data_IF_879920641819
#
_entry.id   IF_879920641819
#
_cell.length_a   1.000
_cell.length_b   1.000
_cell.length_c   1.000
_cell.angle_alpha   90.00
_cell.angle_beta   90.00
_cell.angle_gamma   90.00
#
_symmetry.space_group_name_H-M   'P 1'
#
loop_
_entity.id
_entity.type
_entity.pdbx_description
1 polymer ?
#
# COMPACT_ATOMS: atom_id res chain seq x y z
N UNK A 1 -16.68 8.05 18.41
CA UNK A 1 -16.95 9.42 18.13
C UNK A 1 -17.38 10.19 16.90
N UNK A 2 -18.54 11.09 16.46
CA UNK A 2 -19.36 11.56 15.51
C UNK A 2 -18.39 11.67 14.20
N UNK A 3 -17.45 12.65 14.76
CA UNK A 3 -16.58 13.38 13.86
C UNK A 3 -15.32 12.42 13.25
N UNK A 4 -14.80 11.21 13.93
CA UNK A 4 -14.58 10.02 12.66
C UNK A 4 -15.51 9.55 11.80
N UNK A 5 -16.53 9.02 12.00
CA UNK A 5 -17.50 8.64 11.68
C UNK A 5 -18.09 9.57 10.45
N UNK A 6 -18.22 10.81 10.32
CA UNK A 6 -17.84 11.49 9.39
C UNK A 6 -16.76 11.59 8.47
N UNK A 7 -15.56 11.39 8.96
CA UNK A 7 -14.64 11.58 8.13
C UNK A 7 -14.52 10.10 6.97
N UNK A 8 -14.92 9.01 8.35
CA UNK A 8 -14.90 7.70 7.31
C UNK A 8 -16.19 8.16 6.20
N UNK A 9 -17.19 8.29 6.54
CA UNK A 9 -17.97 8.01 5.50
C UNK A 9 -17.56 9.08 4.17
N UNK A 10 -16.93 10.27 4.18
CA UNK A 10 -16.22 10.90 3.67
C UNK A 10 -15.42 10.31 2.36
N UNK A 11 -14.87 9.91 3.28
CA UNK A 11 -13.21 9.01 2.01
C UNK A 11 -13.78 8.06 1.82
N UNK A 12 -14.66 7.37 2.04
CA UNK A 12 -15.02 6.22 1.66
C UNK A 12 -16.09 6.59 0.67
N UNK A 13 -16.90 7.69 0.86
CA UNK A 13 -17.36 8.31 -0.40
C UNK A 13 -16.35 8.97 -1.49
N UNK A 14 -15.68 9.50 -1.47
CA UNK A 14 -14.56 9.89 -2.29
C UNK A 14 -14.01 8.53 -3.12
N UNK A 15 -13.09 7.76 -2.55
CA UNK A 15 -13.15 6.63 -2.70
C UNK A 15 -13.60 5.67 -3.72
N UNK A 16 -15.35 5.67 -3.76
CA UNK A 16 -16.64 5.17 -4.24
C UNK A 16 -17.03 6.22 -5.47
N UNK A 17 -16.49 7.27 -5.49
CA UNK A 17 -16.70 7.84 -6.92
C UNK A 17 -15.28 7.70 -7.93
N UNK A 18 -14.23 7.19 -7.54
CA UNK A 18 -13.25 6.51 -7.92
C UNK A 18 -13.28 4.79 -9.17
N UNK A 19 -14.37 5.53 -10.59
CA UNK A 19 -14.08 4.54 -11.75
C UNK A 19 -13.02 4.64 -12.16
N UNK A 20 -12.39 3.08 -12.63
CA UNK A 20 -11.15 2.87 -12.92
C UNK A 20 -11.17 1.02 -12.52
N UNK A 21 -10.74 0.29 -13.87
CA UNK A 21 -10.67 -1.30 -13.63
C UNK A 21 -9.79 -1.63 -12.88
N UNK A 22 -8.45 -0.89 -12.46
CA UNK A 22 -7.78 -1.65 -11.72
C UNK A 22 -8.13 -1.22 -9.97
N UNK A 23 -9.36 -0.32 -9.84
CA UNK A 23 -9.58 0.08 -8.59
C UNK A 23 -10.79 -0.86 -7.99
N UNK A 24 -10.86 -0.82 -6.80
CA UNK A 24 -12.21 -1.88 -6.24
C UNK A 24 -13.17 -0.86 -6.18
N UNK A 25 -14.44 -1.73 -6.61
CA UNK A 25 -15.63 -1.08 -6.43
C UNK A 25 -16.29 -0.81 -4.99
N UNK A 26 -16.55 0.64 -4.48
CA UNK A 26 -17.95 0.74 -3.20
C UNK A 26 -18.47 0.73 -3.74
N UNK A 27 -19.59 -0.37 -3.45
CA UNK A 27 -21.07 -0.73 -3.66
C UNK A 27 -21.78 0.11 -2.25
N UNK A 28 -21.59 0.47 -1.47
CA UNK A 28 -22.23 0.69 -0.10
C UNK A 28 -21.27 1.01 0.79
N UNK A 29 -22.19 1.77 1.77
CA UNK A 29 -21.34 2.23 3.53
C UNK A 29 -22.26 1.87 4.10
N UNK A 30 -22.19 1.05 4.63
CA UNK A 30 -23.59 0.99 6.40
C UNK A 30 -22.96 0.46 7.56
N UNK A 31 -23.66 0.64 8.34
CA UNK A 31 -23.35 0.89 9.89
C UNK A 31 -24.58 -0.21 10.58
N UNK A 32 -24.34 -1.21 11.11
CA UNK A 32 -25.18 -2.43 11.64
C UNK A 32 -24.87 -2.83 12.75
N UNK A 33 -26.00 -3.00 13.63
CA UNK A 33 -25.09 -3.11 15.32
C UNK A 33 -23.90 -2.40 15.74
N UNK A 34 -24.10 -0.81 15.27
CA UNK A 34 -22.57 -0.20 16.09
C UNK A 34 -21.31 -0.72 15.23
N UNK A 35 -21.38 -1.74 14.32
CA UNK A 35 -20.18 -1.89 13.59
C UNK A 35 -20.67 -1.38 12.39
N UNK A 36 -19.35 0.11 12.04
CA UNK A 36 -19.20 0.24 10.27
C UNK A 36 -18.53 -0.81 9.63
N UNK A 37 -19.30 -0.75 8.00
CA UNK A 37 -18.78 -2.40 7.23
C UNK A 37 -18.93 -1.29 6.21
N UNK A 38 -17.78 -1.80 4.94
CA UNK A 38 -17.68 -1.33 3.46
C UNK A 38 -18.45 -2.84 2.47
N UNK A 39 -19.21 -2.62 1.72
CA UNK A 39 -19.78 -3.05 0.74
C UNK A 39 -18.83 -3.01 -0.71
N UNK A 40 -18.37 -4.04 -0.96
CA UNK A 40 -17.26 -4.00 -2.04
C UNK A 40 -17.62 -5.00 -3.42
N UNK A 41 -17.05 -5.13 -4.48
CA UNK A 41 -16.90 -6.12 -5.13
C UNK A 41 -16.09 -7.19 -4.68
N UNK A 42 -16.65 -8.44 -5.18
CA UNK A 42 -15.68 -9.20 -5.04
C UNK A 42 -15.01 -9.74 -6.14
N UNK A 43 -13.48 -9.75 -5.47
CA UNK A 43 -12.57 -10.37 -6.71
C UNK A 43 -12.39 -11.86 -6.84
N UNK A 44 -12.74 -12.54 -7.20
CA UNK A 44 -12.38 -13.72 -7.45
C UNK A 44 -10.97 -14.08 -8.04
N UNK A 45 -10.11 -13.97 -6.92
CA UNK A 45 -8.25 -13.93 -6.79
C UNK A 45 -7.55 -13.95 -5.65
N UNK A 46 -6.21 -13.92 -6.03
CA UNK A 46 -5.50 -13.77 -5.06
C UNK A 46 -4.63 -12.52 -4.86
N UNK A 47 -4.16 -12.58 -3.46
CA UNK A 47 -3.18 -11.14 -3.15
C UNK A 47 -2.60 -11.08 -3.64
N UNK A 48 -1.60 -10.17 -3.99
CA UNK A 48 -0.36 -10.24 -4.71
C UNK A 48 0.66 -10.89 -3.38
N UNK A 49 0.59 -10.53 -1.98
CA UNK A 49 1.22 -11.04 -1.00
C UNK A 49 0.80 -12.68 -1.17
N UNK A 50 0.24 -13.42 -1.67
CA UNK A 50 0.06 -14.95 -2.16
C UNK A 50 0.65 -15.06 -3.40
N UNK A 51 0.60 -14.07 -4.29
CA UNK A 51 1.65 -14.51 -5.55
C UNK A 51 2.89 -14.25 -5.43
N UNK A 52 3.43 -13.62 -4.73
CA UNK A 52 5.12 -13.26 -4.53
C UNK A 52 6.03 -14.46 -3.98
N UNK A 53 6.37 -15.09 -4.96
CA UNK A 53 7.43 -16.28 -4.72
C UNK A 53 8.86 -15.66 -3.46
N UNK A 54 9.11 -16.60 -3.06
CA UNK A 54 10.52 -16.40 -2.09
C UNK A 54 11.17 -15.28 -3.12
N UNK A 55 11.69 -16.36 -4.13
CA UNK A 55 12.85 -15.92 -5.11
C UNK A 55 12.43 -14.41 -6.27
N UNK A 56 11.19 -13.68 -6.22
CA UNK A 56 10.33 -13.06 -7.33
C UNK A 56 9.68 -13.47 -8.26
N UNK A 57 9.21 -12.68 -8.80
CA UNK A 57 8.27 -12.72 -9.93
C UNK A 57 8.78 -12.84 -11.15
N UNK A 58 8.33 -13.65 -12.16
CA UNK A 58 8.94 -13.40 -13.73
C UNK A 58 9.01 -12.19 -13.97
N UNK A 59 9.84 -11.42 -14.53
CA UNK A 59 9.77 -9.88 -15.14
C UNK A 59 8.50 -9.71 -15.42
N UNK A 60 7.99 -10.35 -16.63
CA UNK A 60 7.21 -10.01 -17.38
C UNK A 60 5.91 -9.81 -16.66
N UNK A 61 5.49 -10.85 -15.58
CA UNK A 61 4.30 -10.77 -14.87
C UNK A 61 4.59 -9.46 -13.68
N UNK A 62 5.56 -9.64 -13.38
CA UNK A 62 6.15 -8.30 -12.41
C UNK A 62 5.66 -7.15 -13.20
N UNK A 63 6.09 -6.65 -14.11
CA UNK A 63 5.74 -5.51 -14.70
C UNK A 63 4.14 -5.45 -15.49
N UNK A 64 3.51 -6.40 -16.16
CA UNK A 64 2.06 -6.63 -16.04
C UNK A 64 1.08 -6.32 -15.22
N UNK A 65 1.51 -6.56 -13.95
CA UNK A 65 1.24 -5.72 -12.39
C UNK A 65 0.61 -4.91 -12.42
N UNK A 66 2.56 -4.11 -12.27
CA UNK A 66 3.01 -2.82 -11.87
C UNK A 66 2.70 -1.79 -12.79
N UNK A 67 2.20 -2.00 -14.15
CA UNK A 67 1.57 -0.88 -14.55
C UNK A 67 0.20 -0.92 -14.60
N UNK A 68 -0.80 -1.96 -13.99
CA UNK A 68 -1.81 -1.77 -13.61
C UNK A 68 -2.31 -1.07 -12.10
N UNK A 69 -1.25 -0.78 -11.25
CA UNK A 69 -0.98 -0.65 -10.63
C UNK A 69 -0.97 0.69 -10.14
N UNK A 70 0.07 1.28 -11.34
CA UNK A 70 0.30 2.54 -11.24
C UNK A 70 -0.78 3.04 -12.02
N UNK A 71 -1.45 2.77 -13.34
CA UNK A 71 -2.32 3.26 -13.46
C UNK A 71 -3.91 3.71 -12.48
N UNK A 72 -3.92 2.64 -11.53
CA UNK A 72 -4.86 2.92 -10.50
C UNK A 72 -4.31 4.01 -9.83
N UNK A 73 -3.25 4.13 -9.48
CA UNK A 73 -2.74 5.47 -8.88
C UNK A 73 -3.17 7.00 -9.02
N UNK A 74 -2.56 6.53 -10.53
CA UNK A 74 -2.21 8.08 -11.20
C UNK A 74 -3.73 8.10 -11.73
N UNK A 75 -4.91 7.21 -11.69
CA UNK A 75 -6.21 7.79 -11.49
C UNK A 75 -7.06 8.44 -10.64
N UNK A 76 -6.29 7.60 -9.43
CA UNK A 76 -6.64 8.05 -7.95
C UNK A 76 -6.14 9.58 -7.54
N UNK A 77 -4.34 10.39 -8.21
CA UNK A 77 -3.79 11.10 -7.58
C UNK A 77 -4.59 12.15 -8.30
N UNK A 78 -5.15 11.94 -9.34
CA UNK A 78 -6.12 13.29 -10.45
C UNK A 78 -7.39 13.40 -9.94
N UNK A 79 -7.54 12.54 -8.95
CA UNK A 79 -8.54 12.84 -8.18
C UNK A 79 -8.20 13.66 -6.65
N UNK A 80 -7.50 13.33 -6.59
CA UNK A 80 -7.22 14.24 -5.37
C UNK A 80 -7.02 13.38 -4.42
N UNK A 81 -6.86 11.86 -4.35
CA UNK A 81 -6.98 10.70 -3.66
C UNK A 81 -5.46 9.75 -3.68
N UNK A 82 -4.93 10.17 -2.29
CA UNK A 82 -4.04 9.21 -1.79
C UNK A 82 -4.39 8.38 -1.28
N UNK A 83 -3.57 6.92 -1.90
CA UNK A 83 -3.68 5.69 -1.20
C UNK A 83 -3.03 5.61 0.46
N UNK A 84 -1.85 5.60 0.58
CA UNK A 84 -1.34 5.82 2.10
C UNK A 84 -1.06 4.57 3.02
N UNK A 85 -1.26 3.44 2.25
CA UNK A 85 -1.61 1.98 2.79
C UNK A 85 -1.16 1.00 1.35
N UNK A 86 -0.62 1.76 0.31
CA UNK A 86 -0.33 0.79 -0.72
C UNK A 86 1.02 -0.26 -0.39
N UNK A 87 0.48 -2.22 -0.45
CA UNK A 87 1.10 -2.97 0.20
C UNK A 87 0.58 -4.20 -0.84
N UNK A 88 1.29 -5.21 -0.90
CA UNK A 88 0.81 -6.46 -1.51
C UNK A 88 -0.58 -7.22 -0.75
N UNK A 89 -1.03 -7.17 0.17
CA UNK A 89 -2.06 -7.63 0.67
C UNK A 89 -3.43 -6.70 0.04
N UNK A 90 -2.77 -5.66 -0.22
CA UNK A 90 -4.07 -4.34 -0.64
C UNK A 90 -4.16 -4.76 -1.82
N UNK A 91 -3.62 -5.25 -3.05
CA UNK A 91 -3.29 -5.22 -4.22
C UNK A 91 -4.14 -7.12 -4.37
N UNK A 92 -5.41 -7.41 -5.20
CA UNK A 92 -5.67 -8.42 -5.53
C UNK A 92 -5.45 -8.95 -6.98
N UNK A 93 -5.07 -10.25 -7.47
CA UNK A 93 -5.30 -10.14 -9.64
C UNK A 93 -5.88 -11.57 -9.31
N UNK A 94 -6.60 -11.23 -10.27
CA UNK A 94 -7.99 -12.68 -10.26
C UNK A 94 -7.23 -13.61 -11.82
N UNK A 95 -7.87 -14.40 -12.28
CA UNK A 95 -7.26 -15.85 -12.63
C UNK A 95 -6.81 -15.17 -14.64
N UNK A 96 -7.68 -14.19 -14.54
CA UNK A 96 -7.18 -13.69 -15.80
C UNK A 96 -5.65 -12.38 -16.23
N UNK A 97 -5.59 -12.00 -15.17
CA UNK A 97 -4.71 -11.02 -14.88
C UNK A 97 -5.04 -9.93 -14.56
N UNK A 98 -6.27 -9.19 -14.43
CA UNK A 98 -7.02 -7.88 -14.12
C UNK A 98 -6.00 -8.04 -12.23
N UNK A 99 -5.44 -6.72 -11.99
CA UNK A 99 -5.18 -6.77 -10.66
C UNK A 99 -6.81 -5.14 -10.72
N UNK A 100 -6.95 -5.42 -8.95
CA UNK A 100 -7.69 -4.71 -8.16
C UNK A 100 -6.72 -3.96 -7.21
N UNK A 101 -6.45 -2.48 -6.65
CA UNK A 101 -6.05 -2.52 -5.42
C UNK A 101 -7.24 -1.77 -5.01
N UNK A 102 -7.13 -2.15 -3.49
CA UNK A 102 -8.19 -1.92 -2.09
C UNK A 102 -7.82 -0.89 -1.58
N UNK A 103 -8.49 -0.28 -0.91
CA UNK A 103 -8.39 0.54 0.59
C UNK A 103 -8.01 1.82 0.09
N UNK A 104 -8.27 2.19 -1.23
CA UNK A 104 -8.01 3.85 -1.04
C UNK A 104 -8.24 4.54 -0.30
N UNK A 105 -7.90 5.46 0.27
CA UNK A 105 -7.79 6.50 1.57
C UNK A 105 -8.49 6.09 3.10
N UNK A 106 -8.97 4.68 2.88
CA UNK A 106 -9.45 4.35 4.28
C UNK A 106 -8.41 4.72 5.62
N UNK A 107 -7.21 4.43 5.32
CA UNK A 107 -5.75 3.87 6.34
C UNK A 107 -5.99 5.29 7.45
N UNK A 108 -6.58 6.18 6.75
CA UNK A 108 -6.83 7.88 8.26
C UNK A 108 -7.45 7.36 8.91
N UNK A 109 -8.16 6.43 9.00
CA UNK A 109 -9.67 6.35 9.88
C UNK A 109 -9.24 5.48 10.96
N UNK A 110 -7.97 4.14 11.27
CA UNK A 110 -7.92 3.75 12.06
C UNK A 110 -6.66 4.62 13.17
N UNK A 111 -6.07 5.62 12.50
CA UNK A 111 -4.90 5.60 12.76
C UNK A 111 -4.79 7.09 13.72
N UNK A 112 -5.96 7.80 14.05
CA UNK A 112 -6.10 8.97 15.22
C UNK A 112 -6.10 8.90 16.40
N UNK A 113 -5.34 8.20 17.26
CA UNK A 113 -5.59 8.17 18.81
C UNK A 113 -5.95 9.48 19.34
N UNK A 114 -6.87 9.61 20.18
CA UNK A 114 -7.02 10.55 20.77
C UNK A 114 -6.55 11.14 22.22
N UNK A 115 -5.10 10.68 22.09
CA UNK A 115 -4.21 10.91 23.09
C UNK A 115 -3.11 10.38 22.91
N UNK A 116 -2.00 11.03 22.95
CA UNK A 116 -0.27 10.24 22.70
C UNK A 116 -0.12 9.15 23.88
N UNK A 117 -0.69 9.24 24.74
CA UNK A 117 -0.52 8.35 26.28
C UNK A 117 -1.12 7.13 26.07
N UNK A 118 -2.47 6.62 24.97
CA UNK A 118 -3.04 5.26 24.73
C UNK A 118 -2.49 4.79 23.68
N UNK A 119 -1.14 4.71 23.06
CA UNK A 119 -0.91 3.89 22.10
C UNK A 119 -1.34 2.12 22.78
N UNK A 120 -2.32 1.74 21.91
CA UNK A 120 -2.81 0.78 21.80
C UNK A 120 -1.01 -0.74 21.93
N UNK A 121 -1.12 -0.81 23.78
CA UNK A 121 0.85 -1.88 23.23
C UNK A 121 0.11 -3.20 23.25
N UNK A 122 -0.71 -3.55 22.30
CA UNK A 122 -1.47 -5.22 22.48
C UNK A 122 -1.09 -5.10 20.97
N UNK A 123 -0.01 -5.40 20.24
CA UNK A 123 0.09 -6.29 19.36
C UNK A 123 -0.03 -7.53 19.07
N UNK A 124 -0.73 -8.33 18.25
CA UNK A 124 -0.97 -9.70 18.13
C UNK A 124 0.09 -9.48 17.06
N UNK A 125 1.69 -10.51 17.29
CA UNK A 125 2.87 -10.05 16.92
C UNK A 125 3.37 -10.83 16.07
N UNK A 126 2.23 -10.98 14.88
CA UNK A 126 2.60 -11.46 13.27
C UNK A 126 1.88 -10.16 12.63
N UNK A 127 1.09 -9.92 12.94
CA UNK A 127 0.21 -8.81 11.85
C UNK A 127 0.47 -7.54 11.70
N UNK A 128 1.40 -6.78 13.00
CA UNK A 128 1.83 -5.24 12.74
C UNK A 128 3.08 -5.60 11.59
N UNK A 129 3.98 -6.15 11.81
CA UNK A 129 5.31 -6.38 11.27
C UNK A 129 5.36 -6.38 9.95
N UNK A 130 4.21 -6.52 9.07
CA UNK A 130 4.49 -6.28 7.68
C UNK A 130 3.74 -5.24 7.35
N UNK A 131 2.90 -4.34 8.13
CA UNK A 131 2.70 -3.08 7.29
C UNK A 131 3.74 -2.07 7.25
N UNK A 132 4.43 -2.02 8.02
CA UNK A 132 5.30 -0.35 8.45
C UNK A 132 6.26 -0.67 7.31
N UNK A 133 6.48 -1.91 6.66
CA UNK A 133 7.80 -1.95 6.05
C UNK A 133 7.81 -1.42 4.07
N UNK A 134 6.61 -1.08 3.77
CA UNK A 134 5.90 -0.38 2.59
C UNK A 134 5.82 1.33 2.45
N UNK A 135 6.00 2.02 4.39
CA UNK A 135 5.74 3.07 4.41
C UNK A 135 6.64 3.61 4.14
N UNK A 136 6.58 5.04 3.57
CA UNK A 136 6.94 5.76 2.72
C UNK A 136 8.24 6.23 4.16
N UNK A 137 9.19 7.20 3.68
CA UNK A 137 9.84 7.84 5.15
C UNK A 137 9.58 9.11 6.07
N UNK A 138 8.27 10.07 4.93
CA UNK A 138 7.52 10.40 5.35
C UNK A 138 6.40 10.29 6.26
N UNK A 139 6.15 9.04 6.28
CA UNK A 139 5.02 8.42 6.87
C UNK A 139 5.71 7.93 7.66
N UNK A 140 6.59 7.02 8.18
CA UNK A 140 7.70 6.69 8.91
C UNK A 140 8.16 7.96 10.16
N UNK A 141 8.13 9.10 9.76
CA UNK A 141 8.56 10.27 10.58
C UNK A 141 7.07 11.22 10.96
N UNK A 142 5.67 10.38 10.60
CA UNK A 142 4.61 11.29 10.43
C UNK A 142 4.60 12.57 10.28
N UNK A 143 5.04 12.85 8.90
CA UNK A 143 5.15 14.27 7.85
C UNK A 143 3.76 14.08 7.57
N UNK A 144 3.22 15.36 6.98
CA UNK A 144 2.67 15.63 5.85
C UNK A 144 2.91 14.45 4.90
N UNK A 145 1.56 13.91 4.07
CA UNK A 145 1.79 12.90 3.24
C UNK A 145 1.08 13.32 1.57
N UNK A 146 1.82 13.16 0.46
CA UNK A 146 1.08 13.65 -0.47
C UNK A 146 1.10 12.36 -1.68
N UNK A 147 1.05 12.32 -3.08
CA UNK A 147 1.25 11.43 -4.11
C UNK A 147 2.29 10.57 -3.92
N UNK A 148 3.94 11.67 -3.83
CA UNK A 148 4.55 10.81 -3.54
C UNK A 148 4.96 9.56 -2.60
N UNK A 149 4.19 9.81 -1.74
CA UNK A 149 4.26 8.97 -0.40
C UNK A 149 4.18 7.04 -0.91
N UNK A 150 2.91 7.04 -2.31
CA UNK A 150 2.71 5.79 -2.53
C UNK A 150 3.38 5.81 -4.00
N UNK A 151 4.41 6.34 -4.49
CA UNK A 151 5.31 6.31 -5.55
C UNK A 151 6.33 5.50 -4.77
N UNK A 152 6.31 6.16 -3.82
CA UNK A 152 7.58 5.29 -2.93
C UNK A 152 6.92 3.32 -2.30
N UNK A 153 5.74 3.53 -2.06
CA UNK A 153 4.80 2.35 -1.47
C UNK A 153 5.43 1.21 -2.94
N UNK A 154 4.89 1.92 -4.19
CA UNK A 154 4.92 1.25 -4.83
C UNK A 154 6.43 0.99 -5.41
N UNK A 155 7.25 1.66 -5.25
CA UNK A 155 8.33 1.58 -5.00
C UNK A 155 9.25 0.12 -4.08
N UNK A 156 8.54 0.39 -2.97
CA UNK A 156 9.07 -0.71 -2.36
C UNK A 156 8.37 -2.22 -2.88
N UNK A 157 6.66 -2.07 -3.43
CA UNK A 157 5.95 -3.33 -3.85
C UNK A 157 7.02 -3.83 -5.08
N UNK A 158 7.11 -2.83 -6.08
CA UNK A 158 8.01 -3.56 -7.08
C UNK A 158 9.06 -4.22 -6.72
N UNK A 159 10.01 -3.50 -6.08
CA UNK A 159 11.50 -4.11 -5.88
C UNK A 159 10.91 -5.74 -5.12
N UNK A 160 10.10 -6.06 -4.21
CA UNK A 160 9.36 -7.29 -4.05
C UNK A 160 9.03 -8.02 -4.85
N UNK A 161 7.78 -7.43 -5.76
CA UNK A 161 8.08 -8.05 -7.13
C UNK A 161 8.97 -9.19 -7.36
N UNK A 162 10.03 -8.00 -7.91
CA UNK A 162 11.12 -8.61 -9.06
C UNK A 162 12.22 -9.43 -7.80
N UNK A 163 12.58 -9.05 -6.66
CA UNK A 163 13.38 -9.88 -5.92
C UNK A 163 12.48 -10.67 -5.29
N UNK A 164 11.58 -10.70 -4.89
CA UNK A 164 10.75 -11.65 -3.31
C UNK A 164 11.41 -11.46 -1.95
N UNK A 165 12.13 -9.99 -1.75
CA UNK A 165 12.64 -10.07 -1.11
C UNK A 165 11.82 -8.27 -0.55
N UNK A 166 11.39 -8.10 1.10
CA UNK A 166 11.02 -6.28 1.47
C UNK A 166 12.42 -5.71 0.93
N UNK A 167 11.95 -4.42 0.29
CA UNK A 167 12.74 -3.36 0.27
C UNK A 167 13.74 -2.98 1.68
N UNK A 168 12.94 -2.43 2.31
CA UNK A 168 13.59 -2.74 4.08
C UNK A 168 12.46 -3.53 4.75
N UNK A 169 13.74 -3.69 5.83
CA UNK A 169 13.26 -4.80 6.99
C UNK A 169 14.16 -4.64 7.95
N UNK A 170 14.01 -5.22 9.21
CA UNK A 170 14.44 -5.25 10.29
C UNK A 170 13.94 -6.16 11.37
N UNK A 171 14.45 -6.48 12.55
CA UNK A 171 13.99 -7.46 13.47
C UNK A 171 12.86 -6.39 14.23
N UNK A 172 12.33 -5.57 14.22
CA UNK A 172 11.52 -5.05 14.96
C UNK A 172 10.99 -4.22 14.13
N UNK A 173 8.93 -3.12 14.41
CA UNK A 173 8.85 -2.47 13.26
C UNK A 173 9.87 -0.81 13.38
N UNK A 174 10.58 -0.81 14.42
CA UNK A 174 11.52 0.47 14.99
C UNK A 174 12.32 0.44 14.31
N UNK A 175 13.00 -0.92 13.67
CA UNK A 175 14.25 -0.88 13.03
C UNK A 175 13.98 -1.31 11.41
N UNK A 176 12.61 -1.74 11.52
CA UNK A 176 12.04 -1.09 9.83
C UNK A 176 11.87 0.14 9.24
N UNK A 177 11.46 0.79 10.22
CA UNK A 177 11.50 2.22 10.06
C UNK A 177 12.57 2.71 10.18
N UNK A 178 13.57 2.62 11.09
CA UNK A 178 14.81 3.17 10.95
C UNK A 178 15.90 2.92 9.24
N UNK A 179 15.38 1.70 8.86
CA UNK A 179 15.69 1.29 7.52
C UNK A 179 15.41 2.05 6.88
N UNK A 180 13.74 2.37 6.58
CA UNK A 180 13.30 3.13 5.67
C UNK A 180 13.52 4.94 5.80
N UNK A 181 14.26 5.15 6.67
CA UNK A 181 14.49 6.93 6.98
C UNK A 181 15.89 6.33 6.22
N UNK A 182 16.76 6.02 6.40
CA UNK A 182 18.52 5.97 6.21
C UNK A 182 18.90 5.36 5.89
N UNK A 183 18.65 3.53 5.45
CA UNK A 183 19.14 2.71 4.69
C UNK A 183 18.74 2.57 3.43
N UNK A 184 19.98 2.51 1.97
CA UNK A 184 19.20 2.14 0.60
C UNK A 184 18.52 0.73 0.49
N UNK A 185 17.84 0.16 -0.48
CA UNK A 185 17.68 -1.24 -0.42
C UNK A 185 18.74 -2.32 -0.70
N UNK A 186 18.70 -3.47 -0.34
CA UNK A 186 19.98 -4.06 -1.14
C UNK A 186 19.82 -3.82 -2.67
N UNK A 187 20.73 -4.00 -3.20
CA UNK A 187 21.06 -4.11 -5.21
C UNK A 187 19.97 -5.26 -5.34
N UNK A 188 19.27 -5.29 -6.19
CA UNK A 188 18.58 -6.21 -7.36
C UNK A 188 19.63 -7.36 -8.01
N UNK A 189 19.41 -8.56 -8.38
CA UNK A 189 20.47 -9.73 -9.36
C UNK A 189 20.44 -8.47 -10.06
N UNK A 190 21.88 -9.13 -10.98
CA UNK A 190 22.65 -8.61 -11.84
C UNK A 190 21.98 -8.75 -13.43
N UNK A 191 20.62 -9.69 -13.23
CA UNK A 191 19.68 -10.24 -14.65
C UNK A 191 18.43 -9.30 -14.92
N UNK A 192 18.44 -8.01 -13.58
CA UNK A 192 17.34 -7.20 -13.47
C UNK A 192 17.72 -6.04 -14.55
N UNK A 193 17.10 -5.92 -15.51
CA UNK A 193 17.45 -4.76 -16.73
C UNK A 193 17.15 -3.56 -16.09
N UNK A 194 18.22 -2.63 -16.54
CA UNK A 194 18.86 -1.67 -15.50
C UNK A 194 17.89 -0.49 -15.52
N UNK A 195 16.97 -0.14 -16.28
CA UNK A 195 15.67 0.64 -16.79
C UNK A 195 14.61 0.52 -15.39
N UNK A 196 14.67 -0.95 -15.29
CA UNK A 196 13.94 -1.14 -13.94
C UNK A 196 14.63 -0.73 -12.82
N UNK A 197 15.51 -0.59 -12.63
CA UNK A 197 16.40 -0.66 -11.38
C UNK A 197 16.62 1.02 -11.33
N UNK A 198 16.67 1.57 -12.46
CA UNK A 198 16.87 3.03 -12.13
C UNK A 198 15.17 3.72 -11.79
N UNK A 199 13.85 3.08 -12.14
CA UNK A 199 12.57 3.27 -11.85
C UNK A 199 12.36 2.79 -10.63
N UNK A 200 12.95 1.44 -9.80
CA UNK A 200 13.02 1.20 -8.59
C UNK A 200 13.79 2.51 -7.88
N UNK A 201 15.35 2.56 -8.17
CA UNK A 201 16.19 3.63 -6.60
C UNK A 201 15.16 4.86 -7.13
N UNK A 202 14.68 5.28 -8.51
CA UNK A 202 14.12 6.84 -8.18
C UNK A 202 13.06 6.63 -7.09
N UNK A 203 11.94 5.73 -7.48
CA UNK A 203 10.82 5.51 -6.56
C UNK A 203 10.96 5.13 -4.64
N UNK A 204 12.44 4.77 -4.87
CA UNK A 204 12.52 4.35 -3.30
C UNK A 204 13.57 5.91 -2.67
N UNK A 205 13.64 6.91 -3.39
CA UNK A 205 14.47 8.21 -2.86
C UNK A 205 13.75 8.50 -1.61
N UNK A 206 14.62 8.59 -0.78
CA UNK A 206 14.55 9.56 0.75
C UNK A 206 13.75 10.61 0.62
N UNK A 207 13.89 11.75 -0.52
CA UNK A 207 14.01 12.73 -0.08
C UNK A 207 12.87 13.10 -2.13
N UNK A 208 11.80 13.42 -1.16
CA UNK A 208 10.28 12.99 -2.37
C UNK A 208 10.66 14.60 -3.56
#
# INVERSE_FOLDING_TARGET
DPERKRRFVQEAKAASALNHPNIIVIHDISSEAGRDFIVMEYVAGKSLNALIPRRGMRLNEALKIAVQIADALSRAHSAGIIHRDLKPSNVMVDEHGLVKVLDFGLAKLVEAPERPEEAPTQTAEGAILGTVAYMSPEQAQGKPVDARSDIFSFGSLLYEMVSGQRAFRGDSNMSTLAAIINKEPAPLAAETPRDLEKIITRCLRKDP
#
